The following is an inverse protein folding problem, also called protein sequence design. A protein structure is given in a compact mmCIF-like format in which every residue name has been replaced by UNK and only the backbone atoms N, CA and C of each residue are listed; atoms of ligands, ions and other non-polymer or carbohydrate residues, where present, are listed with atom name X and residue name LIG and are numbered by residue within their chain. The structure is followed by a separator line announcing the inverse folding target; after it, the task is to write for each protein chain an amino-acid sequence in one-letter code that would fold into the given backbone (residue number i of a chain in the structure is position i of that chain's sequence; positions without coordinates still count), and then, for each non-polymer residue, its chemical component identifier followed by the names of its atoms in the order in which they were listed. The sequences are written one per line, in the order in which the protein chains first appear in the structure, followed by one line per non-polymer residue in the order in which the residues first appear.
data_IF_938126477060
#
_entry.id   IF_938126477060
#
_cell.length_a   1.000
_cell.length_b   1.000
_cell.length_c   1.000
_cell.angle_alpha   90.00
_cell.angle_beta   90.00
_cell.angle_gamma   90.00
#
_symmetry.space_group_name_H-M   'P 1'
#
loop_
_entity.id
_entity.type
_entity.pdbx_description
1 polymer ?
#
# COMPACT_ATOMS: atom_id res chain seq x y z
N UNK A 1 -6.45 -5.66 -8.23
CA UNK A 1 -7.57 -5.19 -9.36
C UNK A 1 -7.14 -6.26 -9.81
N UNK A 2 -8.07 -7.02 -11.28
CA UNK A 2 -7.53 -7.54 -12.06
C UNK A 2 -7.88 -6.62 -13.51
N UNK A 3 -6.84 -6.98 -14.59
CA UNK A 3 -7.31 -6.20 -15.84
C UNK A 3 -6.59 -6.65 -16.70
N UNK A 4 -7.26 -7.30 -17.44
CA UNK A 4 -6.91 -8.10 -19.14
C UNK A 4 -6.29 -9.63 -18.44
N UNK A 5 -6.68 -10.08 -17.30
CA UNK A 5 -6.79 -11.57 -16.67
C UNK A 5 -5.14 -11.55 -15.86
N UNK A 6 -4.50 -10.19 -15.32
CA UNK A 6 -3.46 -10.13 -14.27
C UNK A 6 -4.06 -9.29 -13.26
N UNK A 7 -3.40 -9.65 -11.68
CA UNK A 7 -3.49 -8.88 -11.02
C UNK A 7 -2.81 -8.04 -11.10
N UNK A 8 -3.10 -6.59 -10.62
CA UNK A 8 -2.23 -4.90 -10.34
C UNK A 8 -2.56 -4.95 -8.66
N UNK A 9 -1.34 -3.89 -8.06
CA UNK A 9 -1.39 -3.15 -7.10
C UNK A 9 -1.74 -2.59 -7.17
N UNK A 10 -2.76 -1.61 -6.73
CA UNK A 10 -3.00 -0.39 -6.49
C UNK A 10 -2.08 0.75 -5.52
N UNK A 11 -1.55 1.46 -6.05
CA UNK A 11 -0.47 2.34 -5.05
C UNK A 11 -0.63 3.72 -5.37
N UNK A 12 -0.69 4.73 -4.44
CA UNK A 12 -0.69 6.04 -4.23
C UNK A 12 0.58 6.93 -4.33
N UNK A 13 1.05 8.26 -4.84
CA UNK A 13 1.53 8.95 -4.99
C UNK A 13 1.16 10.56 -4.36
N UNK A 14 1.85 10.65 -3.04
CA UNK A 14 1.20 11.78 -2.17
C UNK A 14 2.23 12.76 -2.71
N UNK A 15 1.56 14.26 -2.99
CA UNK A 15 1.51 15.79 -3.38
C UNK A 15 3.20 15.79 -2.83
N UNK A 16 3.97 16.59 -3.59
CA UNK A 16 5.66 16.56 -3.48
C UNK A 16 5.10 18.07 -2.37
N UNK A 17 4.36 18.92 -2.35
CA UNK A 17 4.06 20.17 -1.42
C UNK A 17 3.75 20.14 0.08
N UNK A 18 3.14 18.83 0.27
CA UNK A 18 3.01 18.03 1.76
C UNK A 18 4.38 18.28 2.63
N UNK A 19 4.03 18.63 4.01
CA UNK A 19 5.08 18.74 4.97
C UNK A 19 6.04 17.41 5.14
N UNK A 20 4.77 16.25 5.48
CA UNK A 20 5.14 14.94 5.65
C UNK A 20 5.09 14.04 4.39
N UNK A 21 6.43 13.38 4.53
CA UNK A 21 6.51 12.09 3.12
C UNK A 21 6.12 12.88 2.01
N UNK A 22 6.62 13.84 1.18
CA UNK A 22 6.39 14.43 -0.06
C UNK A 22 6.88 13.57 -1.31
N UNK A 23 6.32 13.55 -1.70
CA UNK A 23 6.00 12.50 -3.01
C UNK A 23 6.12 10.30 -2.63
N UNK A 24 6.00 10.29 -1.29
CA UNK A 24 5.84 8.70 -0.87
C UNK A 24 4.77 7.86 -1.94
N UNK A 25 5.11 6.60 -2.31
CA UNK A 25 4.32 5.82 -2.38
C UNK A 25 3.89 5.02 -1.08
N UNK A 26 2.52 4.92 -1.20
CA UNK A 26 1.71 4.50 -0.57
C UNK A 26 0.35 3.46 -1.02
N UNK A 27 0.24 2.70 -0.35
CA UNK A 27 -1.31 1.95 -0.37
C UNK A 27 -2.35 3.66 0.06
N UNK A 28 -3.54 3.26 -0.42
CA UNK A 28 -4.69 4.02 -0.16
C UNK A 28 -4.85 3.62 1.71
N UNK A 29 -5.27 4.41 2.73
CA UNK A 29 -5.22 4.31 3.86
C UNK A 29 -4.43 5.13 4.73
N UNK A 30 -4.86 5.29 6.43
CA UNK A 30 -4.84 6.53 7.15
C UNK A 30 -5.04 5.80 8.53
N UNK A 31 -5.42 7.11 9.32
CA UNK A 31 -5.08 6.52 10.68
C UNK A 31 -6.57 6.20 11.08
N UNK A 32 -6.65 5.62 12.15
CA UNK A 32 -7.85 4.89 12.68
C UNK A 32 -8.79 6.37 13.03
N UNK A 33 -9.92 6.36 12.94
CA UNK A 33 -10.97 7.57 13.72
C UNK A 33 -11.95 7.25 14.82
N UNK A 34 -12.79 7.62 15.97
CA UNK A 34 -13.10 7.44 16.82
C UNK A 34 -14.49 6.60 16.55
N UNK A 35 -15.03 7.27 15.45
CA UNK A 35 -15.71 6.74 14.73
C UNK A 35 -15.84 5.34 13.55
N UNK A 36 -14.55 5.21 13.50
CA UNK A 36 -14.64 3.53 12.99
C UNK A 36 -14.89 2.62 13.42
N UNK A 37 -15.24 1.82 12.99
CA UNK A 37 -16.05 0.54 14.06
C UNK A 37 -15.16 -0.88 13.89
N UNK A 38 -14.37 -0.88 12.63
CA UNK A 38 -13.22 -1.84 12.91
C UNK A 38 -11.98 -1.06 11.63
N UNK A 39 -10.73 -2.04 11.62
CA UNK A 39 -9.45 -1.67 11.00
C UNK A 39 -10.54 -1.74 9.19
N UNK A 40 -10.96 -2.51 9.04
CA UNK A 40 -11.81 -2.48 7.55
C UNK A 40 -12.43 -1.50 7.19
N UNK A 41 -13.37 -1.15 8.31
CA UNK A 41 -13.84 0.49 8.21
C UNK A 41 -12.81 1.78 7.79
N UNK A 42 -11.92 1.50 8.55
CA UNK A 42 -10.89 2.92 8.15
C UNK A 42 -10.31 2.19 7.06
N UNK A 43 -10.03 1.22 6.48
CA UNK A 43 -9.41 1.10 5.47
C UNK A 43 -9.83 1.48 3.95
N UNK A 44 -11.28 0.61 4.09
CA UNK A 44 -12.55 1.30 3.18
C UNK A 44 -12.91 2.85 3.41
N UNK A 45 -13.30 3.51 4.51
CA UNK A 45 -13.06 5.03 4.74
C UNK A 45 -11.88 5.85 3.79
N UNK A 46 -10.35 5.55 4.31
CA UNK A 46 -9.72 6.09 4.00
C UNK A 46 -9.56 5.96 1.84
N UNK A 47 -9.90 4.81 1.70
CA UNK A 47 -9.77 4.17 0.20
C UNK A 47 -10.66 5.16 -0.42
N UNK A 48 -12.20 5.76 0.36
CA UNK A 48 -13.30 6.47 -0.83
C UNK A 48 -12.48 8.10 -0.46
N UNK A 49 -12.56 8.30 0.46
CA UNK A 49 -11.47 10.07 0.99
C UNK A 49 -10.39 10.00 -0.33
N UNK A 50 -9.53 9.32 -0.29
CA UNK A 50 -8.47 9.56 -1.31
C UNK A 50 -8.72 9.29 -2.79
N UNK A 51 -9.29 8.25 -3.31
CA UNK A 51 -9.23 7.82 -4.70
C UNK A 51 -10.49 7.62 -5.06
N UNK A 52 -11.43 8.03 -4.40
CA UNK A 52 -13.09 7.49 -4.33
C UNK A 52 -13.56 6.60 -4.42
N UNK A 53 -12.68 5.54 -3.86
CA UNK A 53 -13.24 3.71 -4.40
C UNK A 53 -14.33 3.26 -2.96
N UNK A 54 -15.73 3.19 -3.86
CA UNK A 54 -16.99 2.93 -2.94
C UNK A 54 -17.10 1.59 -2.24
N UNK A 55 -16.96 0.91 -1.24
CA UNK A 55 -17.25 0.19 -0.39
C UNK A 55 -17.64 -1.24 -0.67
N UNK A 56 -18.68 -0.86 -1.73
CA UNK A 56 -19.49 -1.76 -2.56
C UNK A 56 -18.04 -2.42 -3.80
N UNK A 57 -17.42 -1.78 -4.52
CA UNK A 57 -16.27 -1.90 -5.49
C UNK A 57 -15.33 -3.29 -4.86
N UNK A 58 -15.43 -3.38 -3.42
CA UNK A 58 -14.33 -4.15 -2.82
C UNK A 58 -14.93 -5.22 -1.86
N UNK A 59 -14.37 -5.93 -2.48
CA UNK A 59 -14.58 -7.54 -1.63
C UNK A 59 -13.02 -7.89 -0.98
N UNK A 60 -13.00 -8.12 0.26
CA UNK A 60 -12.57 -8.11 1.61
C UNK A 60 -11.68 -9.54 1.68
N UNK A 61 -10.48 -9.67 1.08
CA UNK A 61 -9.78 -11.21 1.41
C UNK A 61 -8.84 -11.52 2.60
N UNK A 62 -8.79 -10.40 3.10
CA UNK A 62 -8.08 -10.51 4.77
C UNK A 62 -7.46 -9.65 5.07
N UNK A 63 -6.97 -9.82 6.10
CA UNK A 63 -5.88 -8.81 7.38
C UNK A 63 -4.85 -9.64 7.63
N UNK A 64 -3.33 -8.71 7.56
CA UNK A 64 -2.33 -9.15 7.73
C UNK A 64 -1.94 -8.76 9.05
N UNK A 65 -1.27 -9.74 9.85
CA UNK A 65 -0.73 -9.12 11.33
C UNK A 65 -0.01 -7.47 11.40
N UNK A 66 -0.22 -6.94 12.68
CA UNK A 66 -0.12 -5.90 12.31
C UNK A 66 1.49 -5.53 12.01
N UNK A 67 2.24 -4.73 11.51
CA UNK A 67 3.62 -4.44 11.10
C UNK A 67 4.15 -3.04 12.31
N UNK A 68 4.82 -2.68 13.09
CA UNK A 68 5.33 -1.99 13.56
C UNK A 68 6.42 -1.11 13.52
N UNK A 69 5.99 0.14 12.83
CA UNK A 69 7.20 0.93 11.82
C UNK A 69 8.55 1.19 12.82
N UNK A 70 9.53 1.57 12.85
CA UNK A 70 10.62 2.25 13.20
C UNK A 70 10.43 3.94 14.21
N UNK A 71 9.43 4.40 13.64
CA UNK A 71 8.90 5.73 13.86
C UNK A 71 7.34 5.29 14.89
N UNK A 72 7.62 4.13 15.08
CA UNK A 72 6.35 4.02 16.58
C UNK A 72 5.25 3.85 15.96
N UNK A 73 4.62 3.86 14.37
CA UNK A 73 3.02 3.59 13.68
C UNK A 73 3.43 1.93 14.16
N UNK A 74 1.93 1.52 14.06
CA UNK A 74 1.22 -0.09 13.61
C UNK A 74 0.10 0.47 12.77
N UNK A 75 0.32 -0.38 11.60
CA UNK A 75 -0.13 -0.52 10.77
C UNK A 75 -0.58 -1.68 10.38
N UNK A 76 -1.72 -2.22 9.85
CA UNK A 76 -2.50 -3.20 9.73
C UNK A 76 -2.78 -3.14 8.39
N UNK A 77 -2.40 -4.07 7.29
CA UNK A 77 -2.68 -4.52 6.22
C UNK A 77 -4.13 -4.95 6.04
N UNK A 78 -4.79 -4.55 5.02
CA UNK A 78 -6.05 -5.10 4.79
C UNK A 78 -6.19 -5.79 3.48
N UNK A 79 -6.11 -6.93 3.23
CA UNK A 79 -6.08 -7.35 1.45
C UNK A 79 -7.38 -6.95 0.94
N UNK A 80 -7.69 -6.68 0.08
CA UNK A 80 -8.74 -6.38 -0.70
C UNK A 80 -8.73 -6.89 -2.56
N UNK A 81 -9.66 -7.43 -2.75
CA UNK A 81 -10.24 -7.21 -4.19
C UNK A 81 -11.05 -6.17 -4.86
N UNK A 82 -10.14 -5.13 -5.52
CA UNK A 82 -10.92 -3.89 -5.94
C UNK A 82 -11.63 -4.51 -7.80
N UNK A 83 -12.93 -4.46 -7.46
CA UNK A 83 -13.98 -4.80 -8.33
C UNK A 83 -14.49 -3.38 -9.64
N UNK A 84 -14.02 -3.54 -11.01
CA UNK A 84 -14.37 -3.16 -11.84
C UNK A 84 -15.78 -3.03 -12.33
N UNK A 85 -16.56 -2.11 -12.99
CA UNK A 85 -15.90 -0.55 -12.88
C UNK A 85 -15.46 0.26 -12.16
N UNK A 86 -15.08 1.50 -11.63
CA UNK A 86 -15.56 2.20 -10.74
C UNK A 86 -14.32 3.40 -11.27
N UNK A 87 -15.26 4.34 -10.87
CA UNK A 87 -14.74 5.69 -11.11
C UNK A 87 -13.61 6.64 -10.15
N UNK A 88 -12.27 6.85 -10.40
CA UNK A 88 -11.35 7.35 -9.91
C UNK A 88 -11.66 8.82 -9.54
N UNK A 89 -11.61 9.03 -8.25
CA UNK A 89 -12.07 10.67 -8.07
C UNK A 89 -10.90 10.93 -6.87
N UNK A 90 -9.92 11.26 -7.36
CA UNK A 90 -8.69 12.00 -6.47
C UNK A 90 -8.45 12.79 -5.64
N UNK A 91 -8.42 13.24 -3.77
CA UNK A 91 -8.36 14.40 -3.55
C UNK A 91 -6.74 14.61 -3.62
N UNK A 92 -6.88 15.98 -4.12
CA UNK A 92 -5.38 16.62 -5.08
C UNK A 92 -5.05 17.17 -3.63
N UNK A 93 -5.62 17.22 -2.20
CA UNK A 93 -5.19 17.51 -0.77
C UNK A 93 -3.61 16.52 0.09
N UNK A 94 -4.38 15.16 -0.44
CA UNK A 94 -3.80 13.43 -0.09
C UNK A 94 -3.28 13.29 -1.23
N UNK A 95 -3.87 12.82 -2.59
CA UNK A 95 -3.41 12.09 -3.75
C UNK A 95 -3.06 13.08 -5.26
N UNK A 96 -1.43 12.65 -5.62
CA UNK A 96 -0.95 13.08 -6.81
C UNK A 96 -1.05 12.54 -7.79
N UNK A 97 -1.22 11.04 -7.57
CA UNK A 97 -1.16 10.16 -8.76
C UNK A 97 -1.96 9.15 -7.84
N UNK A 98 -2.35 8.25 -8.76
CA UNK A 98 -3.02 6.79 -8.57
C UNK A 98 -2.24 5.67 -9.50
N UNK A 99 -1.95 4.68 -9.80
CA UNK A 99 -1.02 3.95 -10.63
C UNK A 99 -1.45 2.47 -10.51
N UNK A 100 -1.05 1.50 -11.04
CA UNK A 100 -1.30 0.08 -11.04
C UNK A 100 -0.14 -0.29 -11.38
N UNK A 101 0.53 -1.34 -10.89
CA UNK A 101 1.71 -1.99 -11.04
C UNK A 101 1.23 -3.76 -11.01
N UNK A 102 1.51 -4.32 -11.89
CA UNK A 102 1.55 -5.95 -12.24
C UNK A 102 2.31 -6.45 -11.26
N UNK A 103 0.83 -7.05 -10.60
CA UNK A 103 1.59 -8.15 -9.12
C UNK A 103 2.71 -8.81 -9.72
N UNK A 104 2.76 -9.74 -11.09
CA UNK A 104 3.98 -10.67 -11.59
C UNK A 104 5.50 -9.59 -11.22
N UNK A 105 5.06 -8.71 -11.56
CA UNK A 105 6.54 -7.46 -11.16
C UNK A 105 7.16 -7.87 -9.91
N UNK A 106 6.46 -7.77 -8.45
CA UNK A 106 6.58 -8.05 -7.25
C UNK A 106 6.77 -9.32 -6.99
N UNK A 107 6.08 -11.03 -7.26
CA UNK A 107 6.29 -11.81 -7.53
C UNK A 107 8.04 -12.24 -7.76
N UNK A 108 8.83 -11.56 -8.88
CA UNK A 108 9.62 -11.90 -9.52
C UNK A 108 10.60 -10.97 -8.51
N UNK A 109 11.30 -12.23 -7.90
CA UNK A 109 12.47 -12.22 -6.73
C UNK A 109 13.54 -11.09 -7.23
N UNK A 110 13.96 -10.92 -8.37
CA UNK A 110 14.78 -9.79 -8.73
C UNK A 110 14.48 -8.75 -8.39
N UNK A 111 13.09 -8.32 -8.63
CA UNK A 111 12.87 -6.63 -8.42
C UNK A 111 12.54 -6.38 -7.17
N UNK A 112 12.67 -7.33 -5.99
CA UNK A 112 12.68 -7.34 -4.73
C UNK A 112 14.36 -6.85 -4.18
N UNK A 113 14.43 -6.02 -3.23
CA UNK A 113 15.55 -5.62 -3.25
C UNK A 113 15.78 -5.37 -1.36
N UNK A 114 16.30 -5.71 -0.92
CA UNK A 114 16.49 -4.86 0.67
C UNK A 114 18.05 -4.88 1.19
N UNK A 115 17.98 -3.81 2.19
CA UNK A 115 19.17 -3.45 2.46
C UNK A 115 18.91 -3.23 4.33
N UNK A 116 19.99 -4.00 5.42
CA UNK A 116 20.41 -3.20 6.73
C UNK A 116 20.27 -2.26 7.04
N UNK A 117 19.82 -1.14 7.93
CA UNK A 117 20.04 0.16 8.18
C UNK A 117 20.35 0.06 9.58
N UNK A 118 21.32 0.68 10.19
CA UNK A 118 21.71 0.44 11.92
C UNK A 118 21.53 2.15 12.44
N UNK A 119 20.72 1.92 13.07
CA UNK A 119 19.88 2.83 14.16
C UNK A 119 20.16 2.79 15.63
N UNK A 120 20.67 2.99 16.44
CA UNK A 120 20.63 3.25 17.43
C UNK A 120 20.43 2.03 17.99
N UNK A 121 22.26 1.32 17.79
CA UNK A 121 22.35 0.25 18.04
C UNK A 121 20.73 -0.74 17.87
N UNK A 122 20.30 -0.43 17.14
CA UNK A 122 19.28 -1.57 16.56
C UNK A 122 19.63 -1.94 14.78
N UNK A 123 18.89 -2.88 13.96
CA UNK A 123 19.13 -3.07 12.68
C UNK A 123 18.13 -3.31 12.22
N UNK A 124 17.44 -2.73 11.13
CA UNK A 124 16.54 -2.50 10.66
C UNK A 124 16.47 -2.72 8.85
N UNK A 125 15.52 -3.81 8.63
CA UNK A 125 15.44 -4.40 7.05
C UNK A 125 14.88 -3.36 6.54
N UNK A 126 15.31 -2.65 5.26
CA UNK A 126 14.29 -1.71 4.69
C UNK A 126 13.74 -2.35 2.92
N UNK A 127 13.13 -2.61 2.77
CA UNK A 127 12.48 -2.87 1.71
C UNK A 127 12.47 -1.94 0.45
N UNK A 128 12.63 -1.90 -0.99
CA UNK A 128 12.90 -0.99 -2.14
C UNK A 128 12.50 -2.15 -3.07
N UNK A 129 11.83 -1.38 -4.09
CA UNK A 129 11.13 -2.17 -5.41
C UNK A 129 10.58 -0.93 -6.75
N UNK A 130 12.05 -0.35 -7.18
CA UNK A 130 11.67 0.60 -8.18
C UNK A 130 10.60 -0.14 -9.45
N UNK A 131 9.90 0.48 -9.92
CA UNK A 131 9.29 0.12 -11.41
C UNK A 131 9.39 1.16 -12.24
N UNK A 132 9.41 1.52 -13.16
CA UNK A 132 9.83 2.85 -14.10
C UNK A 132 10.59 3.88 -13.36
N UNK A 133 9.56 5.01 -13.34
CA UNK A 133 9.87 6.25 -12.54
C UNK A 133 9.36 6.22 -10.85
N UNK A 134 8.84 5.23 -10.29
CA UNK A 134 8.46 5.24 -9.45
C UNK A 134 9.42 4.71 -8.34
N UNK A 135 9.79 4.91 -7.56
CA UNK A 135 10.88 3.95 -6.07
C UNK A 135 9.85 3.71 -4.89
N UNK A 136 9.45 2.71 -4.87
CA UNK A 136 8.57 1.46 -4.09
C UNK A 136 9.36 1.36 -2.99
N UNK A 137 9.10 1.97 -1.53
CA UNK A 137 10.20 1.61 -0.40
C UNK A 137 9.48 1.76 0.76
N UNK A 138 10.16 1.40 1.49
CA UNK A 138 10.40 1.40 3.38
C UNK A 138 9.21 0.42 3.73
N UNK A 139 7.84 0.68 4.20
CA UNK A 139 6.85 -0.12 4.45
C UNK A 139 5.80 -0.67 3.60
N UNK A 140 5.43 0.41 2.62
CA UNK A 140 5.04 -0.29 1.23
C UNK A 140 5.61 -1.35 0.67
N UNK A 141 6.90 -1.28 0.55
CA UNK A 141 7.92 -2.35 0.23
C UNK A 141 7.52 -4.02 1.13
N UNK A 142 7.89 -3.20 2.14
CA UNK A 142 7.51 -4.31 3.52
C UNK A 142 6.27 -5.25 3.17
N UNK A 143 5.15 -4.52 3.40
CA UNK A 143 3.97 -5.10 3.10
C UNK A 143 3.66 -5.79 1.44
N UNK A 144 4.28 -5.29 0.22
CA UNK A 144 4.13 -5.99 -0.56
C UNK A 144 4.93 -7.36 -0.29
N UNK A 145 6.16 -7.17 -0.04
CA UNK A 145 6.98 -8.28 -0.24
C UNK A 145 6.38 -9.55 1.17
N UNK A 146 5.69 -9.14 1.81
CA UNK A 146 4.84 -10.01 3.03
C UNK A 146 3.80 -10.77 2.01
N UNK A 147 3.04 -9.85 1.11
CA UNK A 147 2.45 -10.77 0.07
C UNK A 147 2.45 -11.03 0.10
N UNK A 148 3.60 -10.91 -1.17
CA UNK A 148 4.52 -11.98 -2.05
C UNK A 148 4.89 -13.83 -1.40
N UNK A 149 5.60 -13.17 -0.40
CA UNK A 149 5.58 -14.48 0.61
C UNK A 149 5.25 -15.50 0.80
N UNK A 150 3.71 -14.60 1.25
CA UNK A 150 2.41 -15.28 1.15
C UNK A 150 1.69 -16.03 0.18
N UNK A 151 2.04 -15.57 -1.14
CA UNK A 151 1.78 -16.24 -2.43
C UNK A 151 2.56 -17.26 -3.19
N UNK A 152 3.95 -16.95 -2.32
CA UNK A 152 4.79 -18.50 -2.90
C UNK A 152 4.89 -19.25 -1.58
N UNK A 153 4.44 -19.71 -0.83
CA UNK A 153 3.68 -20.64 -0.20
C UNK A 153 3.38 -21.47 -0.37
N UNK A 154 3.14 -21.84 -1.92
CA UNK A 154 1.56 -22.74 -2.70
C UNK A 154 2.47 -23.35 -3.88
#
# INVERSE_FOLDING_TARGET
MEIDQQLHIMLTRRPMHLRHHPGQISFPGGKVEPNDRDIIHTALREAHEEIGLQPENVDILGIFPAHKTFTGFEITPVVAMVKQPFELVLDPGEVEDCFLVPLNFFIERSNRHNMFHYRHGARYQVHFMPFEDKFIWGVTAAIIDLLCRHIDVN
#
